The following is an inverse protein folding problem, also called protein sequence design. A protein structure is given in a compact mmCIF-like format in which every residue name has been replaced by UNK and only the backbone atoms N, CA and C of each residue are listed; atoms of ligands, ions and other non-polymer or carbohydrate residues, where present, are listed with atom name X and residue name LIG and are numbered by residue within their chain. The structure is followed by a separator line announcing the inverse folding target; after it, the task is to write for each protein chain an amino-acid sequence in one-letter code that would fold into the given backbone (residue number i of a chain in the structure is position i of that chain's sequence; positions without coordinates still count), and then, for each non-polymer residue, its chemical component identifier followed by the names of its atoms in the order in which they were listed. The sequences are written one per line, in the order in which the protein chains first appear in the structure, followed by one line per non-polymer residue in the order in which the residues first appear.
data_IF_338650449964
#
_entry.id   IF_338650449964
#
_cell.length_a   1.000
_cell.length_b   1.000
_cell.length_c   1.000
_cell.angle_alpha   90.00
_cell.angle_beta   90.00
_cell.angle_gamma   90.00
#
_symmetry.space_group_name_H-M   'P 1'
#
loop_
_entity.id
_entity.type
_entity.pdbx_description
1 polymer ?
#
# COMPACT_ATOMS: atom_id res chain seq x y z
N UNK A 1 -22.04 6.88 -15.36
CA UNK A 1 -21.15 6.76 -14.90
C UNK A 1 -21.47 6.34 -14.92
N UNK A 2 -21.25 6.46 -14.57
CA UNK A 2 -20.37 6.19 -14.44
C UNK A 2 -20.08 5.64 -13.71
N UNK A 3 -19.93 5.32 -14.03
CA UNK A 3 -19.89 5.05 -13.35
C UNK A 3 -18.77 4.74 -13.85
N UNK A 4 -18.41 4.64 -13.84
CA UNK A 4 -17.55 5.29 -14.89
C UNK A 4 -16.65 5.66 -14.61
N UNK A 5 -16.56 6.09 -14.53
CA UNK A 5 -16.50 8.04 -14.77
C UNK A 5 -15.62 7.65 -13.65
N UNK A 6 -16.06 7.37 -12.30
CA UNK A 6 -15.52 7.34 -11.34
C UNK A 6 -14.34 6.19 -10.94
N UNK A 7 -14.48 5.79 -12.00
CA UNK A 7 -12.92 4.27 -11.74
C UNK A 7 -11.84 5.35 -11.80
N UNK A 8 -11.72 6.30 -12.81
CA UNK A 8 -10.10 6.91 -12.59
C UNK A 8 -9.95 7.90 -11.73
N UNK A 9 -10.91 8.41 -10.30
CA UNK A 9 -10.71 9.35 -9.41
C UNK A 9 -10.77 7.99 -8.09
N UNK A 10 -10.53 7.21 -8.49
CA UNK A 10 -10.39 6.24 -7.81
C UNK A 10 -8.57 5.92 -7.67
N UNK A 11 -8.66 5.81 -9.28
CA UNK A 11 -6.81 5.36 -9.10
C UNK A 11 -5.89 6.45 -9.15
N UNK A 12 -6.59 8.02 -8.54
CA UNK A 12 -6.06 8.96 -8.47
C UNK A 12 -5.52 9.28 -6.97
N UNK A 13 -6.09 9.01 -6.34
CA UNK A 13 -6.17 9.14 -5.04
C UNK A 13 -5.56 7.68 -3.98
N UNK A 14 -5.05 6.38 -4.66
CA UNK A 14 -4.57 5.34 -4.37
C UNK A 14 -4.58 4.82 -2.95
N UNK A 15 -5.59 5.61 -2.29
CA UNK A 15 -6.50 4.96 -1.34
C UNK A 15 -5.41 4.64 0.00
N UNK A 16 -4.26 5.66 0.32
CA UNK A 16 -3.53 5.51 1.14
C UNK A 16 -3.98 5.95 2.68
N UNK A 17 -3.51 5.47 3.55
CA UNK A 17 -4.08 6.01 4.73
C UNK A 17 -2.90 7.14 5.33
N UNK A 18 -2.67 8.40 5.32
CA UNK A 18 -1.98 9.12 5.91
C UNK A 18 -1.31 9.04 6.65
N UNK A 19 -2.30 8.50 7.74
CA UNK A 19 -1.69 8.81 9.42
C UNK A 19 -0.99 7.18 9.31
N UNK A 20 -0.20 6.77 8.35
CA UNK A 20 0.42 4.89 8.61
C UNK A 20 1.53 5.10 7.59
N UNK A 21 2.38 4.62 8.10
CA UNK A 21 3.69 4.29 7.83
C UNK A 21 3.41 3.73 6.24
N UNK A 22 4.16 4.05 5.36
CA UNK A 22 4.13 2.51 4.17
C UNK A 22 4.39 1.59 4.03
N UNK A 23 4.72 0.95 5.19
CA UNK A 23 4.73 -0.43 5.37
C UNK A 23 3.67 -0.92 6.25
N UNK A 24 3.03 -0.26 6.74
CA UNK A 24 1.60 -0.36 7.66
C UNK A 24 0.68 -0.22 6.88
N UNK A 25 0.76 0.30 5.67
CA UNK A 25 -0.05 0.87 4.63
C UNK A 25 -0.21 -1.19 3.95
N UNK A 26 0.89 -1.45 3.65
CA UNK A 26 0.69 -2.57 3.15
C UNK A 26 0.36 -3.40 3.77
N UNK A 27 0.42 -3.66 5.15
CA UNK A 27 0.40 -4.26 6.01
C UNK A 27 -1.40 -4.67 6.22
N UNK A 28 -2.00 -3.49 6.32
CA UNK A 28 -3.43 -3.34 6.79
C UNK A 28 -4.33 -4.40 6.99
N UNK A 29 -4.16 -4.14 5.31
CA UNK A 29 -5.62 -5.26 4.58
C UNK A 29 -5.10 -6.95 5.60
N UNK A 30 -3.86 -7.52 5.30
CA UNK A 30 -3.39 -8.64 5.32
C UNK A 30 -3.89 -9.04 6.80
N UNK A 31 -3.69 -8.35 7.66
CA UNK A 31 -3.85 -7.82 9.32
C UNK A 31 -5.15 -8.15 9.48
N UNK A 32 -6.27 -7.33 9.10
CA UNK A 32 -7.36 -6.95 9.19
C UNK A 32 -8.01 -7.52 8.66
N UNK A 33 -8.68 -7.93 7.08
CA UNK A 33 -9.05 -8.99 6.25
C UNK A 33 -8.70 -10.49 6.36
N UNK A 34 -7.44 -10.62 6.56
CA UNK A 34 -6.99 -12.15 6.25
C UNK A 34 -6.32 -12.45 7.75
N UNK A 35 -6.14 -11.91 8.62
CA UNK A 35 -5.76 -11.81 10.02
C UNK A 35 -4.38 -12.89 10.12
N UNK A 36 -3.51 -12.06 9.10
CA UNK A 36 -2.45 -12.77 9.36
C UNK A 36 -1.74 -12.16 10.26
N UNK A 37 -0.74 -12.85 10.73
CA UNK A 37 -0.16 -12.25 12.26
C UNK A 37 0.77 -11.42 11.91
N UNK A 38 0.94 -10.40 12.67
CA UNK A 38 1.90 -9.02 12.53
C UNK A 38 2.76 -9.29 11.93
N UNK A 39 3.21 -10.55 12.60
CA UNK A 39 5.19 -10.74 11.89
C UNK A 39 4.78 -11.28 11.00
N UNK A 40 4.06 -11.40 10.62
CA UNK A 40 4.48 -12.20 8.92
C UNK A 40 3.62 -10.96 8.13
N UNK A 41 2.95 -10.52 8.60
CA UNK A 41 2.52 -9.52 7.42
C UNK A 41 3.73 -8.45 7.13
N UNK A 42 4.01 -8.64 8.52
CA UNK A 42 5.46 -7.13 7.93
C UNK A 42 6.33 -7.73 7.30
N UNK A 43 6.83 -8.86 7.47
CA UNK A 43 7.70 -9.76 6.60
C UNK A 43 7.47 -9.87 4.87
N UNK A 44 6.19 -9.96 4.74
CA UNK A 44 5.51 -10.17 3.10
C UNK A 44 5.16 -8.30 3.37
N UNK A 45 5.39 -7.67 3.78
CA UNK A 45 5.28 -6.46 3.73
C UNK A 45 6.25 -5.72 3.02
N UNK A 46 7.09 -5.81 3.14
CA UNK A 46 8.67 -5.89 3.22
C UNK A 46 9.43 -6.21 2.18
N UNK A 47 8.62 -7.86 1.81
CA UNK A 47 9.16 -8.10 0.18
C UNK A 47 8.63 -7.23 -0.64
N UNK A 48 6.93 -7.06 -0.69
CA UNK A 48 6.54 -6.55 -1.57
C UNK A 48 6.95 -5.00 -2.19
N UNK A 49 7.50 -4.38 -0.36
CA UNK A 49 7.94 -3.04 -0.92
C UNK A 49 9.63 -3.43 -1.72
N UNK A 50 10.42 -4.09 -1.15
CA UNK A 50 11.52 -4.58 -2.23
C UNK A 50 11.25 -4.74 -3.08
N UNK A 51 10.32 -5.39 -4.05
CA UNK A 51 9.78 -5.87 -5.07
C UNK A 51 9.28 -4.76 -6.05
N UNK A 52 9.02 -3.39 -5.57
CA UNK A 52 8.67 -2.25 -5.84
C UNK A 52 9.57 -1.21 -5.95
N UNK A 53 10.66 -1.64 -4.90
CA UNK A 53 11.80 -1.05 -5.05
C UNK A 53 11.91 0.32 -4.14
N UNK A 54 11.12 -0.21 -2.65
CA UNK A 54 10.69 1.27 -1.39
C UNK A 54 10.65 0.43 -0.58
N UNK A 55 11.63 -0.33 -0.28
CA UNK A 55 11.99 -1.27 0.71
C UNK A 55 12.55 -0.05 2.29
N UNK A 56 13.21 1.14 1.35
CA UNK A 56 14.18 1.77 2.33
C UNK A 56 12.86 2.99 2.64
N UNK A 57 11.70 2.89 2.22
CA UNK A 57 10.54 3.98 2.19
C UNK A 57 9.77 3.41 3.29
N UNK A 58 10.15 2.17 3.97
CA UNK A 58 9.02 1.60 4.67
C UNK A 58 8.19 2.36 6.18
N UNK A 59 9.18 2.80 6.15
CA UNK A 59 9.00 3.67 7.78
C UNK A 59 8.44 5.29 7.48
N UNK A 60 8.22 5.38 6.19
CA UNK A 60 7.70 7.37 6.03
C UNK A 60 6.59 6.92 5.56
N UNK A 61 5.90 8.03 5.88
CA UNK A 61 4.59 8.67 5.44
C UNK A 61 4.21 8.80 3.96
N UNK A 62 3.09 8.92 3.68
CA UNK A 62 2.68 8.84 2.21
C UNK A 62 2.70 9.96 1.74
N UNK A 63 2.64 11.08 2.59
CA UNK A 63 2.69 12.47 2.21
C UNK A 63 4.74 12.87 2.01
N UNK A 64 5.48 11.81 2.29
CA UNK A 64 6.59 12.28 1.97
C UNK A 64 7.05 11.64 0.77
N UNK A 65 6.28 10.73 0.00
CA UNK A 65 6.26 10.00 -1.61
C UNK A 65 5.90 10.73 -2.59
N UNK A 66 7.10 10.62 -3.52
CA UNK A 66 5.91 11.45 -4.89
C UNK A 66 4.80 10.09 -5.32
N UNK A 67 4.50 11.28 -6.55
CA UNK A 67 3.09 10.59 -7.17
C UNK A 67 3.72 9.23 -7.51
N UNK A 68 4.55 8.66 -8.55
CA UNK A 68 5.10 7.59 -8.63
C UNK A 68 5.12 6.74 -7.31
N UNK A 69 5.99 7.14 -6.51
CA UNK A 69 6.43 6.11 -5.24
C UNK A 69 5.01 6.20 -4.89
N UNK A 70 3.85 6.68 -4.29
CA UNK A 70 2.62 6.44 -3.88
C UNK A 70 2.05 5.34 -4.94
N UNK A 71 1.85 5.40 -6.02
CA UNK A 71 1.31 4.22 -7.00
C UNK A 71 2.14 3.23 -6.77
N UNK A 72 3.55 2.91 -6.72
CA UNK A 72 4.03 1.69 -6.06
C UNK A 72 3.00 1.21 -5.11
N UNK A 73 3.25 2.37 -3.94
CA UNK A 73 2.77 1.29 -3.03
C UNK A 73 1.08 1.00 -2.65
N UNK A 74 0.75 1.51 -3.72
CA UNK A 74 -0.74 0.86 -4.03
C UNK A 74 -0.67 -0.29 -4.17
N UNK A 75 0.35 -0.54 -5.62
CA UNK A 75 0.35 -1.74 -6.26
C UNK A 75 0.85 -2.87 -5.32
N UNK A 76 1.93 -2.31 -4.18
CA UNK A 76 2.06 -3.38 -3.18
C UNK A 76 1.02 -4.00 -2.61
N UNK A 77 -0.08 -3.22 -2.09
CA UNK A 77 -0.86 -2.98 -1.04
C UNK A 77 -2.05 -4.41 -2.00
N UNK A 78 -2.20 -3.90 -3.08
CA UNK A 78 -3.00 -4.76 -4.17
C UNK A 78 -2.56 -6.18 -3.95
N UNK A 79 -0.80 -6.65 -4.56
CA UNK A 79 -0.04 -7.96 -4.49
C UNK A 79 -0.72 -8.67 -2.79
N UNK A 80 -0.72 -7.80 -1.80
CA UNK A 80 -0.51 -8.29 -0.51
C UNK A 80 -1.75 -9.02 -0.06
N UNK A 81 -3.09 -8.41 -0.98
CA UNK A 81 -4.18 -8.79 -0.70
C UNK A 81 -4.65 -10.59 -1.57
N UNK A 82 -3.83 -10.55 -2.15
CA UNK A 82 -3.84 -11.96 -2.90
C UNK A 82 -3.55 -13.33 -1.70
#
# INVERSE_FOLDING_TARGET
MKVRQNIGMVFQHFHLFPHMTVLKNVMYAPTKVKKVPKVVAQREGMELLSKVGLAEKANVYPAQLSGGQKQRVAIARSLAMK
#
